data_IF_996235846508
#
_entry.id   IF_996235846508
#
_cell.length_a   1.000
_cell.length_b   1.000
_cell.length_c   1.000
_cell.angle_alpha   90.00
_cell.angle_beta   90.00
_cell.angle_gamma   90.00
#
_symmetry.space_group_name_H-M   'P 1'
#
loop_
_entity.id
_entity.type
_entity.pdbx_description
1 polymer ?
#
# COMPACT_ATOMS: atom_id res chain seq x y z
N UNK A 1 -16.03 -16.26 -12.32
CA UNK A 1 -17.00 -14.81 -13.02
C UNK A 1 -17.97 -14.50 -12.45
N UNK A 2 -17.97 -14.35 -10.99
CA UNK A 2 -19.07 -13.55 -10.24
C UNK A 2 -19.21 -12.56 -9.22
N UNK A 3 -18.29 -12.04 -8.96
CA UNK A 3 -17.92 -11.03 -7.92
C UNK A 3 -18.06 -9.87 -8.29
N UNK A 4 -18.13 -9.72 -9.70
CA UNK A 4 -17.93 -8.12 -10.21
C UNK A 4 -19.03 -7.92 -10.00
N UNK A 5 -20.11 -8.38 -10.60
CA UNK A 5 -21.47 -7.92 -10.90
C UNK A 5 -22.50 -7.72 -9.45
N UNK A 6 -21.60 -8.29 -8.45
CA UNK A 6 -22.40 -8.31 -6.68
C UNK A 6 -21.51 -6.33 -6.35
N UNK A 7 -20.18 -6.73 -6.72
CA UNK A 7 -20.06 -4.98 -6.33
C UNK A 7 -20.36 -4.24 -6.70
N UNK A 8 -20.76 -4.02 -8.09
CA UNK A 8 -21.76 -3.29 -8.83
C UNK A 8 -22.72 -2.77 -8.14
N UNK A 9 -23.44 -3.85 -8.29
CA UNK A 9 -24.71 -3.64 -7.18
C UNK A 9 -25.32 -3.03 -6.14
N UNK A 10 -24.18 -3.64 -5.19
CA UNK A 10 -23.58 -3.00 -3.89
C UNK A 10 -23.68 -1.47 -4.24
N UNK A 11 -23.03 -1.18 -4.94
CA UNK A 11 -22.56 0.42 -5.65
C UNK A 11 -24.22 0.82 -5.91
N UNK A 12 -24.80 0.43 -6.53
CA UNK A 12 -25.82 1.10 -7.63
C UNK A 12 -26.59 1.27 -5.61
N UNK A 13 -26.96 0.39 -5.31
CA UNK A 13 -27.82 -0.25 -3.93
C UNK A 13 -27.32 1.21 -3.03
N UNK A 14 -25.98 1.22 -2.47
CA UNK A 14 -25.39 2.52 -1.34
C UNK A 14 -25.60 3.95 -2.53
N UNK A 15 -25.69 4.00 -3.70
CA UNK A 15 -25.78 5.32 -4.21
C UNK A 15 -27.37 5.75 -4.17
N UNK A 16 -28.23 4.64 -4.05
CA UNK A 16 -29.63 5.38 -4.26
C UNK A 16 -30.24 5.39 -2.69
N UNK A 17 -29.62 4.57 -1.66
CA UNK A 17 -29.42 5.17 -0.51
C UNK A 17 -29.00 6.33 0.21
N UNK A 18 -27.81 6.79 -0.66
CA UNK A 18 -27.47 7.84 -0.34
C UNK A 18 -28.48 9.18 -0.75
N UNK A 19 -28.78 9.16 -2.36
CA UNK A 19 -29.49 9.56 -3.31
C UNK A 19 -30.82 10.31 -2.49
N UNK A 20 -31.62 9.30 -1.83
CA UNK A 20 -32.92 9.72 -1.86
C UNK A 20 -32.76 9.63 0.32
N UNK A 21 -32.00 10.20 0.79
CA UNK A 21 -31.82 10.23 1.81
C UNK A 21 -32.25 9.62 2.72
N UNK A 22 -32.06 7.74 2.53
CA UNK A 22 -32.56 7.30 3.11
C UNK A 22 -32.20 7.35 4.45
N UNK A 23 -32.89 7.00 5.49
CA UNK A 23 -32.31 6.40 7.04
C UNK A 23 -31.89 5.30 7.18
N UNK A 24 -30.87 4.73 7.63
CA UNK A 24 -30.56 3.06 7.85
C UNK A 24 -29.35 2.56 6.87
N UNK A 25 -28.84 3.35 6.68
CA UNK A 25 -27.01 3.03 6.03
C UNK A 25 -26.20 2.84 6.82
N UNK A 26 -26.49 1.43 7.39
CA UNK A 26 -25.23 0.79 8.61
C UNK A 26 -24.18 0.53 7.89
N UNK A 27 -23.05 1.20 7.30
CA UNK A 27 -22.43 0.58 6.65
C UNK A 27 -20.74 1.59 6.93
N UNK A 28 -19.60 0.82 7.93
CA UNK A 28 -18.96 1.67 8.25
C UNK A 28 -17.50 1.55 7.46
N UNK A 29 -17.43 1.77 6.24
CA UNK A 29 -16.30 2.02 5.22
C UNK A 29 -15.11 2.98 6.08
N UNK A 30 -13.47 2.00 5.90
CA UNK A 30 -12.42 2.83 6.38
C UNK A 30 -12.62 4.51 5.39
N UNK A 31 -11.92 5.29 6.09
CA UNK A 31 -11.84 6.83 5.39
C UNK A 31 -10.87 6.55 3.99
N UNK A 32 -10.30 5.60 3.51
CA UNK A 32 -9.99 5.65 2.40
C UNK A 32 -10.70 5.22 1.13
N UNK A 33 -11.99 4.67 1.66
CA UNK A 33 -12.82 3.94 0.69
C UNK A 33 -13.21 5.71 0.16
N UNK A 34 -13.53 6.67 1.07
CA UNK A 34 -14.56 7.78 0.68
C UNK A 34 -13.46 8.27 0.04
N UNK A 35 -12.17 8.19 0.19
CA UNK A 35 -11.12 9.26 -0.85
C UNK A 35 -10.74 8.13 -2.23
N UNK A 36 -10.88 6.94 -2.19
CA UNK A 36 -11.18 6.56 -3.74
C UNK A 36 -12.33 6.53 -4.10
N UNK A 37 -13.37 7.06 -3.63
CA UNK A 37 -14.02 7.44 -4.79
C UNK A 37 -14.31 8.88 -5.18
N UNK A 38 -13.75 9.46 -3.93
CA UNK A 38 -13.56 10.98 -4.80
C UNK A 38 -12.44 11.34 -5.78
N UNK A 39 -11.61 9.91 -5.86
CA UNK A 39 -10.60 10.37 -6.86
C UNK A 39 -9.54 11.22 -6.24
N UNK A 40 -9.60 11.40 -4.38
CA UNK A 40 -8.20 11.71 -3.92
C UNK A 40 -7.10 10.83 -3.88
N UNK A 41 -5.92 11.21 -3.85
CA UNK A 41 -4.86 10.77 -3.97
C UNK A 41 -4.56 10.11 -2.09
N UNK A 42 -3.83 9.18 -2.40
CA UNK A 42 -4.00 8.14 -1.43
C UNK A 42 -2.34 8.17 -0.78
N UNK A 43 -1.85 7.73 0.04
CA UNK A 43 -1.09 7.86 0.69
C UNK A 43 -0.46 6.87 1.67
N UNK A 44 0.57 6.60 2.11
CA UNK A 44 1.39 5.65 3.55
C UNK A 44 0.39 5.85 4.53
N UNK A 45 -0.32 6.98 5.25
CA UNK A 45 -1.22 7.36 6.00
C UNK A 45 -3.07 6.56 5.81
N UNK A 46 -2.76 6.32 4.88
CA UNK A 46 -4.31 5.75 4.06
C UNK A 46 -3.91 4.02 4.97
N UNK A 47 -3.10 3.78 4.57
CA UNK A 47 -2.90 2.12 5.14
C UNK A 47 -2.94 1.95 6.88
N UNK A 48 -2.69 3.21 7.23
CA UNK A 48 -2.58 2.78 8.87
C UNK A 48 -4.15 1.91 9.55
N UNK A 49 -5.53 2.50 8.49
CA UNK A 49 -6.15 2.12 9.05
C UNK A 49 -6.81 1.03 8.47
N UNK A 50 -6.19 0.05 7.80
CA UNK A 50 -6.65 -0.61 6.80
C UNK A 50 -5.67 -2.41 6.72
N UNK A 51 -4.51 -1.93 6.70
CA UNK A 51 -2.80 -2.68 6.86
C UNK A 51 -2.08 -2.22 7.62
N UNK A 52 -2.71 -1.93 8.75
CA UNK A 52 -1.76 -1.22 10.02
C UNK A 52 -0.02 -1.67 10.00
N UNK A 53 -0.17 -3.24 9.96
CA UNK A 53 1.35 -4.37 9.79
C UNK A 53 2.19 -3.42 8.65
N UNK A 54 1.42 -3.68 7.20
CA UNK A 54 2.39 -2.89 6.37
C UNK A 54 2.55 -1.55 6.39
N UNK A 55 2.17 -0.95 6.95
CA UNK A 55 2.12 0.43 7.45
C UNK A 55 3.41 0.90 8.05
N UNK A 56 3.14 0.17 9.29
CA UNK A 56 4.32 -0.44 10.36
C UNK A 56 5.78 -0.78 9.89
N UNK A 57 5.55 -1.68 9.08
CA UNK A 57 7.06 -2.34 7.89
C UNK A 57 7.04 -0.85 6.73
N UNK A 58 6.99 -0.60 6.36
CA UNK A 58 7.06 0.68 5.25
C UNK A 58 7.57 2.14 5.77
N UNK A 59 6.92 2.06 7.37
CA UNK A 59 7.53 3.82 8.11
C UNK A 59 8.46 2.83 9.15
N UNK A 60 8.46 2.00 8.98
CA UNK A 60 9.93 1.49 9.99
C UNK A 60 11.19 1.60 8.41
N UNK A 61 11.12 1.15 7.47
CA UNK A 61 12.08 1.62 6.34
C UNK A 61 12.29 3.09 5.81
N UNK A 62 11.33 3.63 6.15
CA UNK A 62 11.60 4.71 5.59
C UNK A 62 12.30 5.72 7.16
N UNK A 63 11.95 5.07 8.20
CA UNK A 63 12.68 5.61 9.43
C UNK A 63 13.88 4.84 10.17
N UNK A 64 14.95 4.30 8.52
CA UNK A 64 16.17 3.69 9.25
C UNK A 64 16.78 4.41 9.28
N UNK A 65 17.58 4.40 10.10
CA UNK A 65 18.96 5.41 9.74
C UNK A 65 20.21 4.34 10.60
N UNK A 66 21.36 4.39 9.75
CA UNK A 66 22.42 3.87 10.12
C UNK A 66 22.84 3.67 11.39
N UNK A 67 23.57 2.84 12.07
CA UNK A 67 23.97 3.19 13.55
C UNK A 67 25.01 4.13 13.91
N UNK A 68 26.02 4.24 12.99
CA UNK A 68 27.28 5.34 13.05
C UNK A 68 26.38 6.70 12.20
N UNK A 69 26.54 7.84 11.91
CA UNK A 69 25.98 8.72 11.26
C UNK A 69 27.63 9.45 10.24
N UNK A 70 29.25 8.86 10.45
CA UNK A 70 29.81 9.12 10.15
C UNK A 70 30.89 8.13 8.93
N UNK A 71 29.75 7.41 8.57
CA UNK A 71 29.59 5.67 7.90
C UNK A 71 29.12 6.91 6.36
N UNK A 72 30.00 6.16 5.04
CA UNK A 72 30.24 6.75 4.02
C UNK A 72 28.52 6.57 3.39
N UNK A 73 28.06 6.99 2.27
CA UNK A 73 26.31 6.57 2.00
C UNK A 73 26.41 5.20 1.06
N UNK A 74 27.85 4.50 0.53
CA UNK A 74 27.71 3.48 0.21
C UNK A 74 27.95 2.24 1.06
N UNK A 75 28.44 2.77 2.21
CA UNK A 75 28.62 1.61 3.70
C UNK A 75 26.66 1.63 3.92
N UNK A 76 26.24 2.75 4.10
CA UNK A 76 24.17 3.14 4.63
C UNK A 76 23.88 1.83 3.38
N UNK A 77 24.02 2.34 2.23
CA UNK A 77 23.01 1.58 1.14
C UNK A 77 23.71 0.01 1.49
N UNK A 78 24.89 -0.39 2.06
CA UNK A 78 25.43 -1.76 1.51
C UNK A 78 24.37 -2.42 2.71
N UNK A 79 24.80 -1.51 3.98
CA UNK A 79 23.99 -2.63 5.14
C UNK A 79 22.75 -1.89 5.22
N UNK A 80 22.05 -1.60 4.65
CA UNK A 80 20.54 -1.37 4.37
C UNK A 80 20.08 -2.05 3.77
N UNK A 81 20.48 -2.46 2.32
CA UNK A 81 20.11 -3.71 1.28
C UNK A 81 20.65 -4.87 1.88
N UNK A 82 21.33 -5.23 2.84
CA UNK A 82 21.67 -6.40 3.67
C UNK A 82 20.31 -6.93 4.74
N UNK A 83 19.97 -5.57 5.39
CA UNK A 83 19.30 -5.96 6.60
C UNK A 83 17.86 -6.18 5.91
N UNK A 84 17.31 -5.33 4.69
CA UNK A 84 16.01 -5.85 4.17
C UNK A 84 15.84 -6.23 2.96
N UNK A 85 16.99 -6.90 1.85
CA UNK A 85 16.82 -7.65 1.13
C UNK A 85 15.67 -7.33 0.25
N UNK A 86 15.16 -6.17 0.17
CA UNK A 86 13.77 -6.29 -1.09
C UNK A 86 14.49 -5.72 -2.63
N UNK A 87 13.50 -5.99 -2.99
CA UNK A 87 13.52 -5.58 -4.48
C UNK A 87 12.18 -4.75 -4.89
N UNK A 88 11.81 -4.31 -6.05
CA UNK A 88 10.45 -3.37 -6.18
C UNK A 88 9.24 -4.28 -6.75
N UNK A 89 9.57 -5.52 -6.18
CA UNK A 89 8.31 -6.67 -6.35
C UNK A 89 7.40 -6.69 -4.93
N UNK A 90 5.66 -6.97 -5.26
CA UNK A 90 4.96 -6.77 -4.24
C UNK A 90 4.49 -8.01 -4.46
N UNK A 91 3.97 -9.50 -3.62
CA UNK A 91 3.40 -10.27 -2.87
C UNK A 91 2.28 -10.26 -2.57
N UNK A 92 0.94 -10.49 -3.02
CA UNK A 92 -0.28 -10.27 -2.58
C UNK A 92 -1.65 -11.35 -2.63
N UNK A 93 -2.20 -11.88 -2.05
CA UNK A 93 -3.28 -12.69 -2.40
C UNK A 93 -4.14 -12.69 -3.19
N UNK A 94 -4.64 -13.23 -4.27
CA UNK A 94 -6.36 -13.05 -5.14
C UNK A 94 -7.00 -14.16 -5.34
N UNK A 95 -8.05 -14.49 -4.44
CA UNK A 95 -8.73 -15.43 -4.57
C UNK A 95 -8.08 -16.49 -4.31
N UNK A 96 -6.87 -16.69 -2.98
CA UNK A 96 -6.15 -17.75 -3.30
C UNK A 96 -5.28 -18.05 -3.42
N UNK A 97 -4.28 -17.44 -4.17
CA UNK A 97 -3.68 -17.67 -4.90
C UNK A 97 -2.37 -16.75 -4.69
N UNK A 98 -1.33 -17.12 -4.66
CA UNK A 98 -0.14 -15.98 -4.64
C UNK A 98 0.22 -14.97 -5.90
N UNK A 99 0.21 -13.85 -6.23
CA UNK A 99 0.51 -13.01 -7.21
C UNK A 99 1.77 -12.09 -6.90
N UNK A 100 2.65 -12.20 -7.67
CA UNK A 100 3.60 -11.54 -7.64
C UNK A 100 3.91 -10.36 -9.06
N UNK A 101 3.52 -8.50 -8.70
CA UNK A 101 3.55 -7.60 -9.52
C UNK A 101 5.25 -7.19 -9.26
N UNK A 102 5.60 -6.48 -10.52
CA UNK A 102 6.53 -5.20 -10.51
C UNK A 102 6.10 -4.11 -10.02
N UNK A 103 6.41 -3.02 -9.10
CA UNK A 103 6.12 -2.23 -8.41
C UNK A 103 6.69 -0.73 -9.55
N UNK A 104 7.53 -1.08 -10.67
CA UNK A 104 8.56 0.04 -11.68
C UNK A 104 8.95 -1.10 -12.36
N UNK A 105 8.80 -0.44 -14.03
CA UNK A 105 9.77 -1.38 -15.03
C UNK A 105 10.66 -1.40 -14.69
N UNK A 106 11.22 -3.24 -14.82
CA UNK A 106 12.66 -3.54 -14.28
C UNK A 106 12.57 -3.48 -12.84
N UNK A 107 11.62 -3.74 -12.45
CA UNK A 107 11.70 -3.16 -10.65
C UNK A 107 12.44 -4.79 -9.91
N UNK A 108 12.33 -6.31 -10.56
CA UNK A 108 12.70 -7.50 -10.12
C UNK A 108 14.36 -7.24 -9.69
N UNK A 109 15.08 -6.23 -11.29
CA UNK A 109 16.75 -6.57 -10.65
C UNK A 109 16.77 -5.28 -10.47
N UNK A 110 16.11 -4.08 -9.59
CA UNK A 110 16.09 -3.11 -9.20
C UNK A 110 16.63 -3.84 -7.22
N UNK A 111 17.18 -3.70 -6.68
CA UNK A 111 17.46 -3.31 -5.37
C UNK A 111 16.88 -2.02 -4.78
N UNK A 112 16.05 -2.48 -3.74
CA UNK A 112 15.76 -0.93 -2.56
C UNK A 112 17.04 -1.03 -1.73
N UNK A 113 17.55 0.43 -1.62
CA UNK A 113 18.84 0.93 -1.57
C UNK A 113 18.17 2.25 -0.47
N UNK A 114 19.29 2.92 0.71
CA UNK A 114 19.05 3.86 1.55
C UNK A 114 18.47 5.07 0.62
N UNK A 115 19.10 5.19 -0.61
CA UNK A 115 18.48 6.46 -1.52
C UNK A 115 16.94 6.20 -2.10
N UNK A 116 16.74 4.86 -2.80
CA UNK A 116 15.57 4.67 -3.24
C UNK A 116 14.39 4.61 -2.65
N UNK A 117 14.91 4.32 -1.63
CA UNK A 117 13.71 3.63 -0.47
C UNK A 117 12.36 4.66 -0.78
N UNK A 118 12.10 5.73 -0.74
CA UNK A 118 11.17 6.77 -0.86
C UNK A 118 10.18 6.35 -2.01
N UNK A 119 11.17 5.80 -3.19
CA UNK A 119 10.62 5.45 -4.23
C UNK A 119 9.79 3.86 -3.96
N UNK A 120 10.35 3.04 -3.45
CA UNK A 120 8.83 1.83 -2.94
C UNK A 120 7.89 2.31 -2.07
N UNK A 121 7.65 3.32 -1.47
CA UNK A 121 6.49 3.51 -0.19
C UNK A 121 5.51 4.41 -1.11
#
# INVERSE_FOLDING_TARGET
>A
ACESTDFWLAGVILGLVVYNNMPGLDVRFPPVVFKKVKDEPLGLEDLRNVHPDTYLSLRSLLSWEPENPEISDDEANSIFENTFCLDFLVTFDVNGKKQTRELCEGGKDKAVTYKNREDFV
#
